data_IF_024605016729
#
_entry.id   IF_024605016729
#
_cell.length_a   1.000
_cell.length_b   1.000
_cell.length_c   1.000
_cell.angle_alpha   90.00
_cell.angle_beta   90.00
_cell.angle_gamma   90.00
#
_symmetry.space_group_name_H-M   'P 1'
#
loop_
_entity.id
_entity.type
_entity.pdbx_description
1 polymer ?
#
# COMPACT_ATOMS: atom_id res chain seq x y z
N UNK A 1 14.67 -34.88 -16.77
CA UNK A 1 14.39 -34.34 -15.44
C UNK A 1 15.70 -33.56 -15.85
N UNK A 2 15.12 -32.24 -16.27
CA UNK A 2 15.79 -31.14 -16.47
C UNK A 2 15.07 -29.75 -16.49
N UNK A 3 13.91 -29.37 -16.13
CA UNK A 3 12.96 -28.36 -16.03
C UNK A 3 12.92 -28.02 -14.47
N UNK A 4 13.30 -28.47 -13.37
CA UNK A 4 13.11 -27.59 -12.47
C UNK A 4 13.56 -27.15 -11.69
N UNK A 5 15.36 -26.24 -12.04
CA UNK A 5 16.05 -25.57 -11.54
C UNK A 5 16.52 -24.19 -11.73
N UNK A 6 15.15 -23.83 -12.56
CA UNK A 6 14.87 -22.13 -12.55
C UNK A 6 13.70 -21.26 -11.85
N UNK A 7 13.27 -22.05 -11.35
CA UNK A 7 11.80 -21.53 -11.22
C UNK A 7 11.63 -20.70 -9.63
N UNK A 8 12.63 -21.21 -8.70
CA UNK A 8 12.83 -20.75 -7.67
C UNK A 8 14.37 -19.30 -7.14
N UNK A 9 14.69 -18.94 -8.62
CA UNK A 9 15.61 -18.02 -8.55
C UNK A 9 14.74 -16.13 -8.09
N UNK A 10 13.32 -16.61 -7.63
CA UNK A 10 12.80 -14.71 -7.64
C UNK A 10 13.08 -15.68 -5.80
N UNK A 11 13.73 -14.94 -4.97
CA UNK A 11 14.01 -14.41 -3.71
C UNK A 11 12.78 -13.98 -3.38
N UNK A 12 11.82 -14.62 -2.74
CA UNK A 12 10.83 -14.13 -1.93
C UNK A 12 11.08 -13.02 -1.42
N UNK A 13 11.03 -11.74 -1.07
CA UNK A 13 11.19 -10.59 -0.33
C UNK A 13 10.75 -10.94 0.99
N UNK A 14 11.77 -11.42 2.11
CA UNK A 14 10.76 -11.92 3.04
C UNK A 14 10.82 -10.55 4.25
N UNK A 15 10.06 -10.96 5.21
CA UNK A 15 10.03 -9.52 6.41
C UNK A 15 11.63 -9.51 7.10
N UNK A 16 12.32 -10.99 7.10
CA UNK A 16 13.88 -10.57 7.22
C UNK A 16 14.86 -9.88 6.97
N UNK A 17 13.91 -9.50 5.41
CA UNK A 17 14.96 -8.85 4.21
C UNK A 17 15.23 -7.44 4.87
N UNK A 18 14.18 -6.62 4.98
CA UNK A 18 13.58 -5.24 5.25
C UNK A 18 14.33 -4.97 6.35
N UNK A 19 15.40 -4.50 6.22
CA UNK A 19 15.93 -3.15 7.16
C UNK A 19 15.98 -2.13 6.86
N UNK A 20 16.18 -1.58 8.23
CA UNK A 20 15.86 -0.07 8.22
C UNK A 20 16.91 0.63 7.89
N UNK A 21 17.26 1.65 7.11
CA UNK A 21 18.44 2.32 7.08
C UNK A 21 17.96 3.71 6.91
N UNK A 22 19.03 4.35 7.80
CA UNK A 22 18.25 6.04 8.42
C UNK A 22 18.74 6.89 7.48
N UNK A 23 19.50 6.69 6.38
CA UNK A 23 19.99 7.64 5.17
C UNK A 23 18.33 7.99 4.43
N UNK A 24 17.60 6.73 4.62
CA UNK A 24 15.94 6.80 3.81
C UNK A 24 14.80 7.05 4.49
N UNK A 25 15.05 7.23 6.09
CA UNK A 25 13.85 7.56 6.81
C UNK A 25 13.15 8.39 6.50
N UNK A 26 13.79 9.25 5.78
CA UNK A 26 12.78 10.09 5.55
C UNK A 26 12.11 9.42 3.80
N UNK A 27 12.77 9.62 2.71
CA UNK A 27 11.80 8.64 1.78
C UNK A 27 11.27 7.75 2.51
N UNK A 28 11.12 7.06 3.54
CA UNK A 28 10.17 5.84 3.77
C UNK A 28 8.88 6.49 4.66
N UNK A 29 9.07 7.92 5.27
CA UNK A 29 8.45 8.78 5.40
C UNK A 29 7.53 9.56 4.44
N UNK A 30 7.94 9.53 3.73
CA UNK A 30 7.06 10.30 2.53
C UNK A 30 6.40 9.21 1.68
N UNK A 31 6.98 8.19 1.44
CA UNK A 31 6.64 6.97 0.78
C UNK A 31 5.20 7.22 1.71
N UNK A 32 4.73 7.13 2.57
CA UNK A 32 3.32 6.95 3.82
C UNK A 32 2.59 7.60 2.70
N UNK A 33 3.23 8.80 1.79
CA UNK A 33 1.53 9.48 1.44
C UNK A 33 1.38 9.23 0.46
N UNK A 34 -0.04 8.66 0.17
CA UNK A 34 -0.58 7.67 -0.55
C UNK A 34 -0.05 7.48 -2.20
N UNK A 35 -0.29 8.73 -3.00
CA UNK A 35 0.24 9.09 -3.95
C UNK A 35 1.99 9.00 -4.13
N UNK A 36 2.42 9.51 -3.29
CA UNK A 36 4.41 9.67 -3.12
C UNK A 36 5.08 8.21 -3.07
N UNK A 37 3.85 7.07 -2.56
CA UNK A 37 4.44 6.14 -1.95
C UNK A 37 3.69 4.97 -3.25
N UNK A 38 3.32 5.48 -4.33
CA UNK A 38 2.92 4.84 -5.29
C UNK A 38 4.23 5.36 -6.74
N UNK A 39 4.16 6.38 -6.92
CA UNK A 39 5.74 7.05 -7.24
C UNK A 39 7.09 6.21 -6.87
N UNK A 40 7.19 6.45 -5.74
CA UNK A 40 8.48 6.07 -5.17
C UNK A 40 8.61 4.35 -5.36
N UNK A 41 7.52 3.74 -5.04
CA UNK A 41 7.29 1.76 -4.96
C UNK A 41 8.27 1.69 -7.04
N UNK A 42 8.20 2.49 -7.46
CA UNK A 42 8.46 2.24 -9.19
C UNK A 42 10.06 3.04 -9.17
N UNK A 43 10.53 4.24 -8.52
CA UNK A 43 11.56 4.60 -8.36
C UNK A 43 12.66 3.59 -7.81
N UNK A 44 12.58 3.39 -6.37
CA UNK A 44 13.07 3.15 -5.63
C UNK A 44 13.24 1.61 -5.58
N UNK A 45 14.32 0.88 -5.97
CA UNK A 45 14.51 -0.22 -6.04
C UNK A 45 15.86 -0.94 -5.47
N UNK A 46 16.34 -0.11 -4.78
CA UNK A 46 17.44 -0.57 -3.89
C UNK A 46 17.15 -0.55 -2.37
N UNK A 47 16.72 0.17 -1.79
CA UNK A 47 15.79 0.10 -0.55
C UNK A 47 14.48 -0.39 -0.21
N UNK A 48 14.63 -1.72 0.50
CA UNK A 48 13.22 -2.52 0.77
C UNK A 48 12.76 -2.14 1.83
N UNK A 49 13.33 -0.98 2.68
CA UNK A 49 12.09 -0.58 3.86
C UNK A 49 11.53 0.61 3.11
N UNK A 50 12.06 1.05 2.23
CA UNK A 50 10.91 2.31 1.80
C UNK A 50 10.25 1.77 0.43
N UNK A 51 10.80 1.44 0.03
CA UNK A 51 9.46 0.06 -1.06
C UNK A 51 8.55 -0.93 -0.48
N UNK A 52 8.80 -1.30 1.22
CA UNK A 52 7.47 -1.85 1.57
C UNK A 52 6.72 -1.05 1.86
N UNK A 53 6.81 0.40 2.67
CA UNK A 53 6.08 1.35 3.12
C UNK A 53 5.11 1.86 1.78
N UNK A 54 5.98 2.09 0.81
CA UNK A 54 5.69 2.60 -0.92
C UNK A 54 4.80 2.00 -1.58
N UNK A 55 4.85 0.59 -1.35
CA UNK A 55 4.00 -0.73 -1.71
C UNK A 55 2.50 -0.58 -1.08
N UNK A 56 2.80 -0.46 0.66
CA UNK A 56 1.79 -0.81 1.10
C UNK A 56 0.85 0.31 1.00
N UNK A 57 1.00 1.65 0.93
CA UNK A 57 0.74 2.94 0.80
C UNK A 57 0.19 2.94 -0.68
N UNK A 58 1.03 2.73 -1.57
CA UNK A 58 0.19 2.44 -3.25
C UNK A 58 -0.58 1.47 -3.08
N UNK A 59 -0.92 0.39 -2.64
CA UNK A 59 -2.16 -0.14 -2.94
C UNK A 59 -3.10 0.50 -2.02
N UNK A 60 -3.08 1.10 -1.22
CA UNK A 60 -3.97 2.18 -0.48
C UNK A 60 -4.57 2.79 -1.38
N UNK A 61 -3.60 4.01 -2.32
CA UNK A 61 -4.54 4.47 -3.37
C UNK A 61 -5.29 3.80 -4.72
N UNK A 62 -4.36 2.40 -5.11
CA UNK A 62 -5.07 1.79 -6.15
C UNK A 62 -6.12 1.15 -5.93
N UNK A 63 -6.56 0.91 -4.24
CA UNK A 63 -7.73 -0.12 -3.64
C UNK A 63 -8.90 1.67 -3.70
N UNK A 64 -8.60 2.58 -3.16
CA UNK A 64 -9.05 3.81 -3.62
C UNK A 64 -10.05 4.28 -4.62
N UNK A 65 -8.85 4.06 -5.45
CA UNK A 65 -9.38 4.23 -6.69
C UNK A 65 -10.47 3.69 -7.48
N UNK A 66 -9.70 2.05 -7.51
CA UNK A 66 -11.34 0.99 -7.62
C UNK A 66 -12.54 0.79 -7.21
N UNK A 67 -12.05 1.81 -6.08
CA UNK A 67 -13.61 1.27 -5.04
C UNK A 67 -14.30 2.87 -5.74
N UNK A 68 -13.73 4.07 -6.24
CA UNK A 68 -14.72 5.47 -6.45
C UNK A 68 -15.07 4.92 -7.74
N UNK A 69 -14.49 4.29 -8.86
CA UNK A 69 -14.59 3.77 -10.23
C UNK A 69 -16.27 2.87 -10.16
N UNK A 70 -15.71 2.12 -8.86
CA UNK A 70 -16.76 0.83 -8.81
C UNK A 70 -18.43 1.76 -8.23
N UNK A 71 -18.28 2.63 -7.41
CA UNK A 71 -18.86 3.32 -7.04
C UNK A 71 -19.83 4.32 -7.75
N UNK A 72 -18.81 5.11 -8.96
CA UNK A 72 -19.34 6.13 -9.88
C UNK A 72 -20.13 4.97 -11.06
N UNK A 73 -20.00 3.36 -11.12
CA UNK A 73 -20.22 2.93 -12.20
C UNK A 73 -21.49 2.55 -11.87
N UNK A 74 -22.01 1.77 -10.06
CA UNK A 74 -23.22 1.43 -9.37
C UNK A 74 -24.25 2.81 -9.29
N UNK A 75 -23.07 4.10 -9.38
CA UNK A 75 -24.20 5.19 -9.26
C UNK A 75 -25.14 5.72 -10.54
N UNK A 76 -24.49 4.91 -12.01
CA UNK A 76 -25.73 5.30 -13.04
C UNK A 76 -26.74 4.86 -12.96
N UNK A 77 -26.67 3.50 -11.97
CA UNK A 77 -28.23 2.94 -11.64
C UNK A 77 -29.22 4.00 -10.51
N UNK A 78 -30.22 5.04 -11.22
CA UNK A 78 -31.01 5.76 -10.13
C UNK A 78 -31.03 5.12 -8.95
N UNK A 79 -32.06 4.14 -8.90
CA UNK A 79 -32.58 3.09 -7.52
C UNK A 79 -31.85 3.26 -6.88
N UNK A 80 -30.73 2.58 -7.00
CA UNK A 80 -29.16 1.91 -6.33
C UNK A 80 -28.37 3.08 -5.73
N UNK A 81 -28.56 4.02 -6.59
CA UNK A 81 -27.59 5.53 -6.34
C UNK A 81 -28.13 6.27 -5.14
N UNK A 82 -29.23 5.91 -4.52
CA UNK A 82 -29.65 6.91 -3.51
C UNK A 82 -29.23 6.03 -2.28
N UNK A 83 -29.30 5.06 -2.10
CA UNK A 83 -29.07 3.61 -0.86
C UNK A 83 -27.44 3.68 -0.77
N UNK A 84 -26.94 3.45 -1.57
CA UNK A 84 -25.60 3.45 -1.63
C UNK A 84 -25.03 5.07 -1.55
N UNK A 85 -25.72 5.60 -1.96
CA UNK A 85 -25.41 7.34 -1.71
C UNK A 85 -25.02 7.83 0.14
N UNK A 86 -26.36 6.94 0.65
CA UNK A 86 -26.54 7.86 2.21
C UNK A 86 -25.39 6.20 2.64
N UNK A 87 -25.18 5.33 2.19
CA UNK A 87 -24.05 4.11 2.90
C UNK A 87 -23.04 5.37 3.04
N UNK A 88 -22.31 5.59 1.67
CA UNK A 88 -21.17 6.22 1.40
C UNK A 88 -20.66 7.27 1.99
N UNK A 89 -21.75 8.13 2.29
CA UNK A 89 -21.89 9.50 3.44
C UNK A 89 -21.05 9.08 4.60
N UNK A 90 -21.74 8.28 5.15
CA UNK A 90 -21.54 7.76 6.90
C UNK A 90 -20.21 7.08 6.45
N UNK A 91 -19.95 6.42 5.72
CA UNK A 91 -18.50 5.16 5.74
C UNK A 91 -17.95 5.20 5.31
N UNK A 92 -17.62 6.88 3.89
CA UNK A 92 -16.49 7.09 3.61
C UNK A 92 -15.19 8.18 4.29
N UNK A 93 -16.23 9.18 4.97
CA UNK A 93 -15.02 9.86 6.10
C UNK A 93 -14.72 8.76 7.23
N UNK A 94 -15.26 8.22 7.58
CA UNK A 94 -15.02 7.08 8.71
C UNK A 94 -13.36 6.34 8.29
N UNK A 95 -14.07 5.85 6.67
CA UNK A 95 -12.75 5.04 6.00
C UNK A 95 -11.32 6.18 5.59
N UNK A 96 -11.77 7.39 5.23
CA UNK A 96 -10.78 8.38 5.19
C UNK A 96 -10.20 9.00 6.72
N UNK A 97 -10.82 9.17 7.63
CA UNK A 97 -10.25 9.32 8.67
C UNK A 97 -9.14 8.09 9.45
N UNK A 98 -9.69 6.98 9.33
CA UNK A 98 -9.25 5.97 9.85
C UNK A 98 -7.55 6.07 8.80
N UNK A 99 -7.93 6.08 7.32
CA UNK A 99 -6.74 5.68 6.69
C UNK A 99 -5.69 6.85 6.83
N UNK A 100 -5.66 8.43 7.18
CA UNK A 100 -5.24 9.10 7.65
C UNK A 100 -3.94 9.55 8.53
N UNK A 101 -4.67 8.74 9.81
CA UNK A 101 -4.36 7.80 11.34
C UNK A 101 -3.37 7.01 10.95
N UNK A 102 -4.03 6.16 10.15
CA UNK A 102 -3.00 4.82 9.24
C UNK A 102 -1.64 5.46 8.76
N UNK A 103 -1.50 6.61 7.95
CA UNK A 103 -0.82 7.01 7.13
C UNK A 103 -0.17 7.83 8.20
N UNK A 104 -0.49 8.74 9.18
CA UNK A 104 0.57 9.56 10.23
C UNK A 104 1.05 8.68 11.08
N UNK A 105 0.80 7.68 11.66
CA UNK A 105 1.22 6.53 12.77
C UNK A 105 2.23 5.96 12.02
N UNK A 106 2.29 5.36 10.78
CA UNK A 106 3.34 5.04 9.90
C UNK A 106 3.89 6.00 9.87
N UNK A 107 4.76 6.98 9.01
CA UNK A 107 5.18 7.87 8.46
C UNK A 107 5.88 7.99 10.28
N UNK A 108 5.45 8.30 11.35
CA UNK A 108 6.26 8.35 12.69
C UNK A 108 6.87 7.06 12.93
N UNK A 109 6.56 5.75 11.97
CA UNK A 109 7.36 4.39 12.75
C UNK A 109 8.07 4.26 11.72
N UNK A 110 8.15 4.85 10.46
CA UNK A 110 8.91 4.58 9.51
C UNK A 110 10.19 5.59 9.79
N UNK A 111 9.50 7.15 10.25
CA UNK A 111 10.27 7.85 10.46
C UNK A 111 11.70 7.20 11.92
N UNK A 112 11.37 6.70 13.04
CA UNK A 112 11.61 5.97 14.02
C UNK A 112 12.30 5.18 13.69
N UNK A 113 12.23 4.49 12.94
CA UNK A 113 12.90 3.02 11.86
C UNK A 113 12.42 1.67 12.41
N UNK A 114 11.22 1.72 13.06
CA UNK A 114 10.23 0.54 12.75
C UNK A 114 9.52 0.46 12.09
N UNK A 115 9.92 -0.63 11.50
CA UNK A 115 8.92 -1.13 10.20
C UNK A 115 7.57 -1.67 11.24
N UNK A 116 6.30 -1.26 10.27
CA UNK A 116 4.88 -1.11 11.26
C UNK A 116 4.27 -2.00 9.65
N UNK A 117 4.20 -3.77 10.55
CA UNK A 117 3.51 -4.47 9.27
C UNK A 117 2.20 -4.84 9.67
N UNK A 118 0.92 -3.78 9.13
CA UNK A 118 -0.01 -4.30 8.93
C UNK A 118 -0.98 -5.98 8.09
N UNK A 119 -0.61 -6.84 9.05
CA UNK A 119 -0.88 -7.86 8.89
C UNK A 119 -2.18 -8.24 6.88
N UNK A 120 -2.96 -7.47 7.04
CA UNK A 120 -3.39 -7.71 5.44
C UNK A 120 -2.64 -6.72 4.37
N UNK A 121 -1.80 -5.75 4.70
CA UNK A 121 -1.61 -5.21 3.83
C UNK A 121 0.66 -5.31 3.39
N UNK A 122 0.55 -6.20 4.47
CA UNK A 122 2.00 -6.65 4.49
C UNK A 122 1.94 -7.56 3.32
N UNK A 123 1.14 -8.36 3.40
CA UNK A 123 0.88 -9.90 2.70
C UNK A 123 1.14 -9.44 0.97
N UNK A 124 0.14 -8.24 0.64
CA UNK A 124 -0.48 -7.87 -0.79
C UNK A 124 0.74 -6.93 -1.45
N UNK A 125 1.84 -6.16 -0.34
CA UNK A 125 2.95 -5.48 -0.03
C UNK A 125 3.82 -6.46 -0.75
N UNK A 126 3.89 -7.83 0.15
CA UNK A 126 5.12 -8.30 -0.18
C UNK A 126 5.08 -9.25 -1.85
N UNK A 127 3.71 -9.71 -1.82
CA UNK A 127 3.27 -10.02 -3.07
C UNK A 127 3.33 -9.33 -4.20
N UNK A 128 3.31 -7.77 -4.29
CA UNK A 128 3.31 -6.38 -5.37
C UNK A 128 5.46 -6.22 -5.14
N UNK A 129 5.80 -6.54 -4.43
CA UNK A 129 7.56 -6.56 -4.18
C UNK A 129 8.07 -7.56 -5.25
N UNK A 130 7.70 -8.66 -5.21
CA UNK A 130 8.15 -10.41 -5.62
C UNK A 130 7.45 -10.10 -7.11
N UNK A 131 6.30 -9.55 -7.17
CA UNK A 131 6.25 -9.55 -8.82
C UNK A 131 6.39 -8.53 -9.73
N UNK A 132 7.56 -7.49 -9.07
CA UNK A 132 7.67 -6.07 -9.64
C UNK A 132 9.46 -5.86 -8.91
#
# INVERSE_FOLDING_TARGET
MAETTVKDAVRQVSLNDIKFNKDNALMAALSCIPIVGAVVFFVEKKDLFVRYYAAQFGLLVVAGLGLGVLMFVLGLIPVVNVIMGVLSVCLMPLLSLGSLILIIVAAMKAYKGERWDVPVLSKYALQMMNKF
#
